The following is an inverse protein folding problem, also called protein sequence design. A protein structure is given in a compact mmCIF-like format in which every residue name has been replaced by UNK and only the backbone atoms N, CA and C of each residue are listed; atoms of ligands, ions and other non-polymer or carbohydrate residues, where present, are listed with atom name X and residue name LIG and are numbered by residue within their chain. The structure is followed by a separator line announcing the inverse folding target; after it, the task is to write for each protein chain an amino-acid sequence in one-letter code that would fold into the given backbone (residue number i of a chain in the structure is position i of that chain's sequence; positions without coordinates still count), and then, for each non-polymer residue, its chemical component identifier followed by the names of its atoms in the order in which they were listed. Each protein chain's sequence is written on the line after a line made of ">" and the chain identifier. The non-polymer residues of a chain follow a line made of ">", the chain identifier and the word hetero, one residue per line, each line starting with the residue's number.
data_IF_836853639704
#
_entry.id   IF_836853639704
#
_cell.length_a   1.000
_cell.length_b   1.000
_cell.length_c   1.000
_cell.angle_alpha   90.00
_cell.angle_beta   90.00
_cell.angle_gamma   90.00
#
_symmetry.space_group_name_H-M   'P 1'
#
loop_
_entity.id
_entity.type
_entity.pdbx_description
1 polymer ?
#
# COMPACT_ATOMS: atom_id res chain seq x y z
N UNK A 1 15.83 12.12 29.12
CA UNK A 1 16.57 13.63 28.69
C UNK A 1 17.81 13.92 28.61
N UNK A 2 18.84 13.84 27.88
CA UNK A 2 20.03 14.46 27.88
C UNK A 2 20.11 16.11 28.86
N UNK A 3 18.93 16.90 28.72
CA UNK A 3 19.39 17.57 29.46
C UNK A 3 19.64 17.80 31.30
N UNK A 4 19.44 16.11 31.37
CA UNK A 4 20.49 15.93 32.73
C UNK A 4 21.89 15.25 32.81
N UNK A 5 22.02 15.37 31.63
CA UNK A 5 23.19 14.47 31.73
C UNK A 5 24.47 14.57 32.38
N UNK A 6 25.20 14.16 33.36
CA UNK A 6 26.19 14.04 34.24
C UNK A 6 27.52 15.54 33.81
N UNK A 7 28.12 15.99 34.15
CA UNK A 7 28.87 16.70 34.01
C UNK A 7 30.88 15.83 32.87
N UNK A 8 30.90 16.15 32.09
CA UNK A 8 31.64 15.80 31.01
C UNK A 8 31.02 14.42 30.13
N UNK A 9 29.81 14.84 29.84
CA UNK A 9 29.07 13.98 28.78
C UNK A 9 28.50 15.36 28.05
N UNK A 10 27.36 15.04 27.16
CA UNK A 10 27.00 15.99 26.30
C UNK A 10 26.33 17.46 27.14
N UNK A 11 27.19 18.37 26.42
CA UNK A 11 27.13 19.64 27.02
C UNK A 11 26.13 20.81 26.61
N UNK A 12 25.16 21.48 27.25
CA UNK A 12 24.25 22.24 26.88
C UNK A 12 24.49 22.77 25.57
N UNK A 13 26.20 23.54 25.36
CA UNK A 13 25.95 24.04 24.33
C UNK A 13 26.06 23.13 22.72
N UNK A 14 26.23 21.90 23.39
CA UNK A 14 26.46 20.75 22.19
C UNK A 14 24.83 20.53 21.43
N UNK A 15 23.55 20.62 22.93
CA UNK A 15 22.38 20.42 22.36
C UNK A 15 21.60 21.39 21.52
N UNK A 16 22.22 22.54 21.97
CA UNK A 16 21.61 23.62 21.44
C UNK A 16 22.04 23.69 19.49
N UNK A 17 23.25 23.63 19.67
CA UNK A 17 24.21 23.43 18.00
C UNK A 17 23.26 22.00 17.74
N UNK A 18 22.93 20.93 18.17
CA UNK A 18 22.35 19.69 17.56
C UNK A 18 20.94 20.36 17.33
N UNK A 19 20.43 20.64 18.38
CA UNK A 19 19.03 21.28 17.94
C UNK A 19 18.79 22.45 16.88
N UNK A 20 19.83 23.52 16.92
CA UNK A 20 19.63 24.23 15.79
C UNK A 20 19.85 23.58 14.03
N UNK A 21 20.69 22.59 13.90
CA UNK A 21 20.83 21.48 13.07
C UNK A 21 19.59 20.51 12.53
N UNK A 22 19.07 20.15 13.50
CA UNK A 22 17.96 19.42 13.53
C UNK A 22 16.44 20.08 12.38
N UNK A 23 16.66 21.63 12.96
CA UNK A 23 15.50 22.23 12.66
C UNK A 23 15.13 22.47 11.47
N UNK A 24 15.89 22.49 10.44
CA UNK A 24 16.05 22.29 8.74
C UNK A 24 15.69 20.93 8.39
N UNK A 25 15.33 19.65 9.34
CA UNK A 25 15.24 18.52 8.55
C UNK A 25 14.30 18.15 9.69
N UNK A 26 13.20 17.91 8.97
CA UNK A 26 11.98 17.14 9.97
C UNK A 26 12.37 15.53 10.67
N UNK A 27 12.74 14.29 9.84
CA UNK A 27 12.94 13.17 10.40
C UNK A 27 14.38 13.63 11.27
N UNK A 28 15.74 14.32 10.91
CA UNK A 28 16.59 14.65 12.29
C UNK A 28 16.16 15.43 13.52
N UNK A 29 14.90 16.05 13.37
CA UNK A 29 14.30 17.15 14.40
C UNK A 29 13.47 16.12 15.03
N UNK A 30 12.76 15.03 14.61
CA UNK A 30 12.20 13.99 15.45
C UNK A 30 13.13 12.78 15.75
N UNK A 31 14.60 12.44 15.39
CA UNK A 31 15.31 11.67 16.33
C UNK A 31 15.59 12.74 17.28
N UNK A 32 15.89 13.80 17.16
CA UNK A 32 16.73 14.79 18.07
C UNK A 32 15.62 14.73 19.44
N UNK A 33 14.29 15.58 19.34
CA UNK A 33 13.07 15.16 20.25
C UNK A 33 13.13 13.98 20.51
N UNK A 34 12.69 12.94 20.12
CA UNK A 34 13.13 11.48 20.87
C UNK A 34 13.99 11.05 21.64
N UNK A 35 15.65 11.42 21.07
CA UNK A 35 16.37 10.91 22.06
C UNK A 35 17.44 11.78 22.47
N UNK A 36 17.42 13.08 22.49
CA UNK A 36 17.86 13.95 23.34
C UNK A 36 17.17 14.66 24.20
N UNK A 37 15.65 15.35 24.10
CA UNK A 37 14.81 15.55 25.14
C UNK A 37 14.27 14.83 25.54
N UNK A 38 13.61 12.75 25.08
CA UNK A 38 13.44 12.31 25.60
C UNK A 38 11.59 12.33 25.74
N UNK A 39 11.37 13.29 24.57
CA UNK A 39 9.76 13.44 24.26
C UNK A 39 9.39 12.75 23.41
N UNK A 40 8.20 12.14 23.32
CA UNK A 40 7.36 11.58 22.15
C UNK A 40 7.42 12.81 21.38
N UNK A 41 7.41 12.34 19.99
CA UNK A 41 7.45 12.98 18.75
C UNK A 41 6.51 13.43 17.93
N UNK A 42 5.38 14.44 18.45
CA UNK A 42 4.25 14.60 17.61
C UNK A 42 4.39 15.26 16.26
N UNK A 43 3.64 14.24 15.43
CA UNK A 43 3.99 14.59 13.68
C UNK A 43 2.97 15.85 14.01
N UNK A 44 3.19 17.40 13.88
CA UNK A 44 2.37 18.07 13.10
C UNK A 44 1.68 17.70 12.22
N UNK A 45 0.77 16.74 12.10
CA UNK A 45 -0.33 15.97 11.06
C UNK A 45 -1.28 17.47 10.59
N UNK A 46 -0.82 18.15 9.78
CA UNK A 46 -1.78 19.17 9.16
C UNK A 46 -2.43 19.06 9.15
N UNK A 47 -4.04 19.83 9.49
CA UNK A 47 -5.30 19.53 10.65
C UNK A 47 -5.73 17.94 10.08
N UNK A 48 -5.85 17.06 11.45
CA UNK A 48 -6.34 16.34 11.01
C UNK A 48 -7.52 15.99 10.88
N UNK A 49 -7.84 15.58 9.20
CA UNK A 49 -9.22 15.53 9.24
C UNK A 49 -9.98 14.62 9.92
N UNK A 50 -10.53 15.36 11.19
CA UNK A 50 -11.39 14.41 12.29
C UNK A 50 -12.25 13.33 11.61
N UNK A 51 -12.86 12.31 11.92
CA UNK A 51 -13.60 11.62 11.89
C UNK A 51 -14.68 11.81 11.13
N UNK A 52 -15.38 12.36 11.81
CA UNK A 52 -16.70 13.47 11.57
C UNK A 52 -16.44 13.91 10.10
N UNK A 53 -15.30 14.91 9.76
CA UNK A 53 -15.14 15.33 8.53
C UNK A 53 -15.43 14.56 7.19
N UNK A 54 -14.46 13.55 7.35
CA UNK A 54 -14.57 12.19 6.24
C UNK A 54 -15.75 11.88 6.34
N UNK A 55 -16.66 11.48 7.50
CA UNK A 55 -18.22 11.09 7.57
C UNK A 55 -19.16 11.75 6.64
N UNK A 56 -18.58 13.09 6.72
CA UNK A 56 -19.88 13.93 6.25
C UNK A 56 -19.61 14.14 4.86
N UNK A 57 -18.38 13.94 4.00
CA UNK A 57 -17.53 13.68 3.25
C UNK A 57 -18.35 12.73 2.22
N UNK A 58 -18.67 11.59 2.87
CA UNK A 58 -18.80 10.19 2.46
C UNK A 58 -20.33 10.19 1.54
N UNK A 59 -19.83 9.74 0.46
CA UNK A 59 -20.90 9.74 -0.77
C UNK A 59 -21.92 8.47 -0.65
N UNK A 60 -22.85 9.01 -0.88
CA UNK A 60 -23.92 7.75 -0.93
C UNK A 60 -24.29 6.91 -2.38
N UNK A 61 -23.37 5.68 -2.21
CA UNK A 61 -23.62 4.76 -3.56
C UNK A 61 -23.94 3.21 -3.02
N UNK A 62 -24.29 2.28 -3.62
CA UNK A 62 -24.85 0.93 -3.87
C UNK A 62 -23.26 -0.01 -3.66
N UNK A 63 -23.09 -0.48 -3.01
CA UNK A 63 -21.93 -1.40 -2.73
C UNK A 63 -21.92 -2.55 -3.99
N UNK A 64 -20.67 -2.34 -4.72
CA UNK A 64 -20.74 -3.44 -6.14
C UNK A 64 -21.18 -2.71 -6.82
N UNK A 65 -21.53 -2.06 -7.06
CA UNK A 65 -22.24 -0.89 -8.47
C UNK A 65 -21.07 -0.14 -8.70
N UNK A 66 -20.82 0.65 -9.78
CA UNK A 66 -19.71 1.50 -10.40
C UNK A 66 -20.36 2.99 -10.79
N UNK A 67 -20.30 3.86 -9.73
CA UNK A 67 -20.58 5.17 -10.21
C UNK A 67 -20.73 6.08 -11.70
N UNK A 68 -21.46 6.88 -11.94
CA UNK A 68 -21.61 7.30 -12.97
C UNK A 68 -20.25 8.71 -13.20
N UNK A 69 -19.16 8.22 -13.81
CA UNK A 69 -17.79 9.13 -14.14
C UNK A 69 -16.84 8.49 -13.68
N UNK A 70 -16.75 7.28 -13.55
CA UNK A 70 -15.76 6.16 -13.77
C UNK A 70 -15.43 5.59 -14.84
N UNK A 71 -14.38 5.72 -14.97
CA UNK A 71 -13.56 5.38 -16.30
C UNK A 71 -12.97 4.14 -16.43
N UNK A 72 -12.54 3.60 -15.14
CA UNK A 72 -11.58 2.85 -14.70
C UNK A 72 -11.25 1.25 -13.67
N UNK A 73 -11.32 1.00 -13.87
CA UNK A 73 -11.58 -0.49 -12.50
C UNK A 73 -10.45 -1.23 -11.98
N UNK A 74 -10.09 -1.04 -10.87
CA UNK A 74 -8.83 -2.09 -10.37
C UNK A 74 -9.02 -2.56 -8.99
N UNK A 75 -8.06 -3.54 -9.24
CA UNK A 75 -8.26 -4.43 -7.86
C UNK A 75 -6.69 -4.23 -7.06
N UNK A 76 -6.84 -4.38 -5.69
CA UNK A 76 -5.72 -4.53 -5.12
C UNK A 76 -5.69 -5.39 -4.43
N UNK A 77 -4.62 -6.06 -4.20
CA UNK A 77 -5.20 -7.14 -3.45
C UNK A 77 -3.40 -7.44 -2.57
N UNK A 78 -3.67 -7.77 -1.01
CA UNK A 78 -2.53 -7.62 -0.11
C UNK A 78 -2.65 -9.01 0.44
N UNK A 79 -0.95 -9.34 0.42
CA UNK A 79 -1.20 -11.03 1.06
C UNK A 79 -0.37 -10.89 2.30
N UNK A 80 -1.38 -11.50 3.54
CA UNK A 80 -1.28 -11.29 4.42
C UNK A 80 -0.60 -12.98 4.82
N UNK A 81 -0.58 -13.18 6.18
CA UNK A 81 0.38 -14.70 6.43
C UNK A 81 -1.65 -16.12 6.74
N UNK A 82 -2.65 -15.46 6.76
CA UNK A 82 -3.55 -16.11 6.95
C UNK A 82 -4.64 -15.57 5.86
N UNK A 83 -4.70 -14.58 4.97
CA UNK A 83 -5.33 -14.29 4.42
C UNK A 83 -5.14 -13.16 2.92
N UNK A 84 -5.86 -13.11 2.32
CA UNK A 84 -6.02 -12.02 1.07
C UNK A 84 -7.36 -11.16 1.44
N UNK A 85 -6.92 -9.56 1.36
CA UNK A 85 -7.23 -8.58 1.73
C UNK A 85 -7.55 -7.73 0.25
N UNK A 86 -8.45 -7.63 -0.28
CA UNK A 86 -9.05 -7.58 -1.48
C UNK A 86 -9.51 -5.98 -1.57
N UNK A 87 -9.18 -4.90 -2.41
CA UNK A 87 -10.44 -3.70 -2.61
C UNK A 87 -10.37 -3.91 -4.19
N UNK A 88 -11.54 -3.42 -4.68
CA UNK A 88 -12.00 -2.99 -5.90
C UNK A 88 -12.28 -1.47 -5.96
N UNK A 89 -11.95 -0.93 -6.98
CA UNK A 89 -12.21 0.80 -6.75
C UNK A 89 -11.62 0.92 -8.53
N UNK A 90 -13.11 1.88 -8.41
CA UNK A 90 -13.05 2.56 -9.80
C UNK A 90 -12.88 3.95 -9.71
N UNK A 91 -11.97 4.76 -11.07
CA UNK A 91 -11.43 5.71 -11.20
C UNK A 91 -12.08 6.69 -11.96
N UNK A 92 -12.39 7.94 -11.65
CA UNK A 92 -12.82 8.74 -12.54
C UNK A 92 -11.82 10.10 -13.24
N UNK A 93 -12.11 10.83 -13.64
CA UNK A 93 -11.30 11.98 -14.00
C UNK A 93 -10.88 12.83 -12.74
N UNK A 94 -9.75 13.58 -12.85
CA UNK A 94 -8.86 14.33 -12.11
C UNK A 94 -8.61 13.20 -10.83
N UNK A 95 -8.36 11.74 -10.77
CA UNK A 95 -8.03 11.26 -9.69
C UNK A 95 -9.47 10.88 -8.40
N UNK A 96 -10.24 11.20 -9.42
CA UNK A 96 -11.49 10.85 -8.20
C UNK A 96 -11.88 9.09 -8.13
N UNK A 97 -11.88 8.83 -6.84
CA UNK A 97 -12.04 7.36 -6.47
C UNK A 97 -13.02 7.22 -5.92
N UNK A 98 -13.45 6.15 -6.10
CA UNK A 98 -14.69 5.05 -5.21
C UNK A 98 -14.09 3.76 -4.62
N UNK A 99 -14.48 3.48 -4.03
CA UNK A 99 -14.60 2.03 -3.15
C UNK A 99 -15.44 1.21 -3.32
N UNK A 100 -15.02 0.44 -4.35
CA UNK A 100 -16.73 -0.35 -4.89
C UNK A 100 -16.85 -1.67 -4.26
N UNK A 101 -15.85 -2.76 -3.95
CA UNK A 101 -15.99 -3.63 -3.06
C UNK A 101 -14.80 -4.08 -2.32
N UNK A 102 -14.99 -4.78 -1.33
CA UNK A 102 -14.01 -4.89 -0.27
C UNK A 102 -14.22 -6.11 0.32
N UNK A 103 -13.40 -7.07 0.31
CA UNK A 103 -13.15 -8.70 0.72
C UNK A 103 -12.25 -9.42 1.33
N UNK A 104 -12.04 -10.35 2.32
CA UNK A 104 -11.19 -10.62 2.99
C UNK A 104 -11.43 -11.98 2.46
N UNK A 105 -10.39 -13.16 1.82
CA UNK A 105 -10.38 -14.46 2.23
C UNK A 105 -9.89 -15.20 2.88
N UNK A 106 -9.89 -15.97 3.77
CA UNK A 106 -9.07 -16.28 4.73
C UNK A 106 -9.26 -17.60 4.19
N UNK A 107 -7.28 -17.79 4.68
CA UNK A 107 -6.61 -19.19 4.34
C UNK A 107 -5.67 -19.35 4.37
N UNK A 108 -4.97 -20.49 4.17
CA UNK A 108 -3.29 -20.35 3.84
C UNK A 108 -2.55 -20.17 2.36
N UNK A 109 -2.06 -19.04 1.92
CA UNK A 109 -1.38 -19.08 1.31
C UNK A 109 -0.51 -19.39 0.01
N UNK A 110 -0.01 -20.51 1.07
CA UNK A 110 0.71 -22.09 0.31
C UNK A 110 -0.54 -22.66 -0.19
N UNK A 111 -1.69 -22.75 -0.16
CA UNK A 111 -2.61 -23.55 -0.85
C UNK A 111 -3.29 -23.13 -1.64
N UNK A 112 -3.36 -23.65 -2.55
CA UNK A 112 -3.83 -23.37 -3.80
C UNK A 112 -5.91 -22.90 -4.30
N UNK A 113 -6.33 -23.55 -2.88
CA UNK A 113 -7.80 -23.20 -2.50
C UNK A 113 -7.97 -21.81 -2.68
N UNK A 114 -6.84 -21.03 -1.60
CA UNK A 114 -7.32 -19.45 -1.44
C UNK A 114 -7.06 -18.63 -2.29
N UNK A 115 -6.08 -19.02 -3.65
CA UNK A 115 -6.14 -18.36 -5.19
C UNK A 115 -7.11 -18.53 -5.76
N UNK A 116 -7.76 -19.67 -5.93
CA UNK A 116 -8.76 -20.32 -6.50
C UNK A 116 -10.13 -19.37 -6.11
N UNK A 117 -10.07 -19.02 -5.15
CA UNK A 117 -11.60 -18.31 -4.70
C UNK A 117 -11.40 -16.70 -4.73
N UNK A 118 -9.80 -16.04 -4.50
CA UNK A 118 -9.56 -14.93 -5.41
C UNK A 118 -10.04 -14.66 -6.76
N UNK A 119 -9.59 -15.71 -7.73
CA UNK A 119 -10.55 -15.93 -8.98
C UNK A 119 -11.41 -14.99 -9.39
N UNK A 120 -12.14 -15.84 -8.31
CA UNK A 120 -14.31 -15.30 -7.92
C UNK A 120 -14.59 -14.06 -7.71
N UNK A 121 -14.04 -13.46 -6.76
CA UNK A 121 -13.37 -11.92 -6.22
C UNK A 121 -12.88 -11.09 -7.37
N UNK A 122 -11.77 -11.02 -8.12
CA UNK A 122 -11.29 -9.99 -8.94
C UNK A 122 -11.65 -10.07 -10.55
N UNK A 123 -11.84 -11.34 -11.06
CA UNK A 123 -12.52 -11.60 -12.10
C UNK A 123 -14.00 -11.49 -12.49
N UNK A 124 -14.35 -11.03 -11.20
CA UNK A 124 -16.05 -10.75 -10.65
C UNK A 124 -16.28 -9.53 -12.16
N UNK A 125 -17.76 -9.34 -12.98
CA UNK A 125 -18.09 -8.31 -13.39
C UNK A 125 -18.88 -7.38 -12.77
N UNK A 126 -18.79 -5.76 -12.24
CA UNK A 126 -19.32 -4.85 -11.89
C UNK A 126 -20.57 -3.91 -12.88
N UNK A 127 -21.60 -3.74 -12.45
CA UNK A 127 -22.39 -2.95 -13.31
C UNK A 127 -22.34 -1.27 -12.51
N UNK A 128 -22.40 -0.99 -13.82
CA UNK A 128 -22.77 0.33 -13.96
C UNK A 128 -24.24 1.17 -13.37
N UNK A 129 -24.38 2.29 -12.87
CA UNK A 129 -25.54 3.12 -13.15
C UNK A 129 -26.49 2.65 -14.33
N UNK A 130 -25.77 3.05 -15.22
CA UNK A 130 -26.54 2.42 -16.88
C UNK A 130 -26.74 0.93 -16.84
N UNK A 131 -26.56 -0.14 -15.88
CA UNK A 131 -26.36 -1.46 -16.59
C UNK A 131 -25.42 -2.46 -17.18
N UNK A 132 -24.41 -1.43 -17.52
CA UNK A 132 -22.71 -2.03 -18.40
C UNK A 132 -22.52 -2.65 -17.23
N UNK A 133 -21.79 -3.67 -17.98
CA UNK A 133 -20.77 -4.66 -17.14
C UNK A 133 -19.02 -4.36 -17.32
N UNK A 134 -18.69 -4.24 -16.28
CA UNK A 134 -17.26 -3.98 -16.50
C UNK A 134 -16.45 -4.79 -15.68
N UNK A 135 -15.00 -5.14 -15.67
CA UNK A 135 -14.19 -5.93 -15.15
C UNK A 135 -13.29 -5.00 -14.68
N UNK A 136 -12.25 -5.44 -13.72
CA UNK A 136 -11.09 -4.69 -13.48
C UNK A 136 -10.44 -4.86 -14.92
N UNK A 137 -9.30 -3.57 -14.93
CA UNK A 137 -8.81 -2.87 -15.86
C UNK A 137 -7.38 -4.25 -15.96
N UNK A 138 -6.70 -3.79 -14.36
CA UNK A 138 -5.74 -4.16 -13.52
C UNK A 138 -6.22 -4.71 -12.72
N UNK A 139 -5.21 -5.32 -12.19
CA UNK A 139 -5.11 -6.45 -10.73
C UNK A 139 -3.79 -6.15 -10.27
N UNK A 140 -3.23 -5.45 -8.89
CA UNK A 140 -2.14 -5.70 -8.49
C UNK A 140 -2.31 -6.47 -7.43
N UNK A 141 -1.34 -7.36 -7.38
CA UNK A 141 -0.99 -8.02 -6.08
C UNK A 141 0.45 -7.50 -5.24
N UNK A 142 0.32 -7.65 -4.07
CA UNK A 142 1.61 -7.09 -3.37
C UNK A 142 2.61 -8.54 -3.25
N UNK A 143 3.56 -8.33 -3.51
CA UNK A 143 4.65 -9.71 -3.18
C UNK A 143 6.19 -9.11 -2.15
N UNK A 144 5.62 -8.20 -1.56
CA UNK A 144 6.39 -7.54 -0.72
C UNK A 144 6.75 -9.13 0.62
N UNK A 145 5.89 -9.62 1.04
CA UNK A 145 5.75 -10.75 2.14
C UNK A 145 6.12 -11.74 2.17
N UNK A 146 5.77 -12.78 2.61
CA UNK A 146 6.50 -14.17 2.86
C UNK A 146 6.29 -15.30 1.48
N UNK A 147 5.08 -14.66 1.15
CA UNK A 147 4.18 -15.78 -0.38
C UNK A 147 4.55 -15.33 -1.62
N UNK A 148 6.04 -14.46 -2.00
CA UNK A 148 6.41 -13.89 -3.20
C UNK A 148 6.64 -15.20 -4.11
N UNK A 149 6.50 -16.30 -4.20
CA UNK A 149 6.48 -17.35 -4.95
C UNK A 149 4.94 -17.58 -6.10
N UNK A 150 4.35 -17.62 -5.09
CA UNK A 150 2.93 -18.04 -4.86
C UNK A 150 2.68 -16.87 -5.75
N UNK A 151 2.72 -15.19 -5.32
CA UNK A 151 2.07 -14.52 -5.82
C UNK A 151 2.78 -14.24 -7.41
N UNK A 152 3.98 -14.72 -7.75
CA UNK A 152 4.22 -14.42 -8.98
C UNK A 152 4.15 -15.97 -9.82
N UNK A 153 3.75 -17.12 -8.98
CA UNK A 153 3.14 -17.90 -10.25
C UNK A 153 1.75 -17.97 -10.53
N UNK A 154 1.18 -17.39 -9.55
CA UNK A 154 -0.02 -16.32 -9.54
C UNK A 154 -0.47 -15.51 -10.79
N UNK A 155 0.28 -14.46 -10.38
CA UNK A 155 0.44 -13.54 -11.66
C UNK A 155 0.66 -13.92 -12.69
N UNK A 156 1.88 -14.48 -13.18
CA UNK A 156 2.46 -15.36 -14.53
C UNK A 156 0.85 -15.87 -15.14
N UNK A 157 -0.08 -16.78 -14.40
CA UNK A 157 -0.50 -17.65 -15.11
C UNK A 157 -2.11 -16.59 -15.29
N UNK A 158 -2.15 -15.76 -15.03
CA UNK A 158 -3.26 -14.49 -15.01
C UNK A 158 -3.05 -13.51 -15.43
N UNK A 159 -1.47 -13.59 -16.59
CA UNK A 159 -1.46 -12.28 -17.11
C UNK A 159 -2.20 -11.95 -17.91
N UNK A 160 -2.78 -12.60 -18.78
CA UNK A 160 -3.88 -12.02 -19.86
C UNK A 160 -4.71 -11.56 -19.14
N UNK A 161 -5.27 -11.58 -17.62
CA UNK A 161 -5.99 -10.42 -17.23
C UNK A 161 -5.61 -9.43 -16.37
N UNK A 162 -4.30 -9.12 -16.83
CA UNK A 162 -3.45 -7.86 -16.42
C UNK A 162 -3.87 -8.02 -14.60
N UNK A 163 -3.53 -9.43 -14.11
CA UNK A 163 -2.79 -9.22 -12.88
C UNK A 163 -1.31 -9.32 -12.77
N UNK A 164 -0.66 -8.58 -12.07
CA UNK A 164 0.67 -8.12 -11.69
C UNK A 164 1.26 -8.31 -10.27
N UNK A 165 2.42 -8.76 -10.11
CA UNK A 165 3.19 -8.69 -8.88
C UNK A 165 3.94 -7.30 -8.58
N UNK A 166 3.12 -6.68 -7.29
CA UNK A 166 3.87 -5.55 -7.70
C UNK A 166 4.84 -5.47 -5.98
N UNK A 167 5.71 -4.50 -5.74
CA UNK A 167 6.61 -4.44 -5.37
C UNK A 167 6.48 -3.09 -4.52
N UNK A 168 6.76 -3.01 -3.48
CA UNK A 168 6.42 -1.23 -2.41
C UNK A 168 8.18 -1.05 -2.66
N UNK A 169 8.24 0.11 -3.01
CA UNK A 169 9.85 1.06 -2.58
C UNK A 169 9.60 1.68 -1.31
N UNK A 170 10.69 2.09 -0.68
CA UNK A 170 10.90 2.36 0.22
C UNK A 170 12.16 3.96 0.41
N UNK A 171 12.78 3.65 -0.98
CA UNK A 171 13.56 4.64 -1.49
C UNK A 171 12.63 6.38 -2.21
N UNK A 172 13.26 6.94 -1.26
CA UNK A 172 12.65 8.56 -1.51
C UNK A 172 12.88 8.68 -3.41
N UNK A 173 12.56 9.75 -4.03
CA UNK A 173 12.19 9.86 -5.42
C UNK A 173 12.87 9.19 -6.46
N UNK A 174 12.29 8.00 -6.27
CA UNK A 174 12.02 6.88 -7.25
C UNK A 174 10.51 7.29 -8.11
N UNK A 175 10.12 6.97 -9.37
CA UNK A 175 9.17 6.70 -10.25
C UNK A 175 8.58 6.30 -8.85
N UNK A 176 7.07 6.81 -9.49
CA UNK A 176 5.68 5.64 -8.61
C UNK A 176 5.71 4.41 -9.29
N UNK A 177 5.95 4.59 -10.63
CA UNK A 177 5.87 3.19 -11.63
C UNK A 177 7.23 3.18 -12.00
N UNK A 178 7.97 1.81 -11.75
CA UNK A 178 9.40 1.34 -12.63
C UNK A 178 9.19 0.09 -13.41
N UNK A 179 9.91 0.09 -14.56
CA UNK A 179 10.14 -0.95 -14.99
C UNK A 179 10.20 -2.22 -14.42
N UNK A 180 9.84 -3.40 -14.96
CA UNK A 180 9.51 -4.57 -14.03
C UNK A 180 11.19 -4.73 -13.71
N UNK A 181 11.49 -5.51 -12.45
CA UNK A 181 12.45 -5.85 -12.22
C UNK A 181 12.75 -7.43 -12.40
N UNK A 182 13.94 -7.66 -13.22
CA UNK A 182 14.28 -9.11 -12.96
C UNK A 182 13.85 -10.16 -11.22
N UNK A 183 13.49 -10.97 -11.14
CA UNK A 183 13.46 -11.98 -9.93
C UNK A 183 14.43 -12.76 -9.89
N UNK A 184 15.35 -12.22 -9.02
CA UNK A 184 17.10 -12.85 -9.33
C UNK A 184 16.72 -14.24 -8.58
N UNK A 185 15.90 -14.96 -7.78
CA UNK A 185 15.72 -16.20 -7.30
C UNK A 185 14.35 -16.52 -6.96
N UNK A 186 13.84 -17.94 -7.06
CA UNK A 186 12.96 -18.92 -6.21
C UNK A 186 13.79 -18.54 -5.13
N UNK A 187 13.02 -19.16 -3.90
CA UNK A 187 13.62 -19.70 -2.81
C UNK A 187 14.06 -21.32 -2.77
N UNK A 188 14.52 -21.68 -3.89
CA UNK A 188 15.43 -22.50 -4.23
C UNK A 188 16.79 -22.25 -4.44
N UNK A 189 16.62 -20.83 -4.83
CA UNK A 189 17.87 -20.01 -5.46
C UNK A 189 17.96 -19.92 -6.96
N UNK A 190 17.16 -20.61 -7.78
CA UNK A 190 17.24 -20.72 -9.06
C UNK A 190 16.67 -19.81 -9.64
N UNK A 191 17.32 -19.16 -10.65
CA UNK A 191 16.96 -17.81 -11.40
C UNK A 191 15.59 -17.92 -12.11
N UNK A 192 14.74 -16.90 -11.95
CA UNK A 192 13.30 -17.16 -12.17
C UNK A 192 13.41 -15.95 -13.35
N UNK A 193 13.08 -15.92 -14.86
CA UNK A 193 13.24 -15.18 -15.67
C UNK A 193 11.53 -14.89 -15.68
N UNK A 194 11.66 -13.26 -15.57
CA UNK A 194 10.01 -12.63 -15.66
C UNK A 194 9.64 -12.80 -17.01
N UNK A 195 9.32 -13.10 -17.77
CA UNK A 195 8.65 -13.09 -19.08
C UNK A 195 7.99 -11.89 -19.03
N UNK A 196 8.35 -10.71 -19.50
CA UNK A 196 7.66 -9.48 -19.54
C UNK A 196 6.13 -9.59 -20.86
#
# INVERSE_FOLDING_TARGET
>A
SSLYSPLGWKGWEEIVTECLRAKSDAPWLKTFVNTVLGETWEEEVGARLGADGLRERAEFYPAGEIPDGASIVTAGVDVQDNRLAIGIYAWGQGEECWLISHAEIYGDPAGKKLWDQLDDVILRTYKTTTGKEVRSNSIGIDSGGHFTSEVYAYARERAKHNVFALKGQSQRNKPAIAKPSKVDSNYRGQGVKNSA
#
